data_IF_322590522024
#
_entry.id   IF_322590522024
#
_cell.length_a   1.000
_cell.length_b   1.000
_cell.length_c   1.000
_cell.angle_alpha   90.00
_cell.angle_beta   90.00
_cell.angle_gamma   90.00
#
_symmetry.space_group_name_H-M   'P 1'
#
loop_
_entity.id
_entity.type
_entity.pdbx_description
1 polymer ?
#
# COMPACT_ATOMS: atom_id res chain seq x y z
N UNK A 1 -47.61 20.06 3.89
CA UNK A 1 -46.54 19.01 4.39
C UNK A 1 -45.55 19.62 4.37
N UNK A 2 -45.05 20.18 5.67
CA UNK A 2 -44.07 20.60 6.02
C UNK A 2 -42.84 19.78 5.92
N UNK A 3 -41.96 20.84 5.67
CA UNK A 3 -40.29 20.13 5.18
C UNK A 3 -39.99 20.29 6.59
N UNK A 4 -39.55 19.69 7.82
CA UNK A 4 -38.83 19.48 8.62
C UNK A 4 -37.52 19.45 8.66
N UNK A 5 -36.68 20.16 8.45
CA UNK A 5 -35.27 20.47 8.23
C UNK A 5 -34.46 19.49 9.62
N UNK A 6 -34.09 18.30 9.39
CA UNK A 6 -33.03 17.63 9.93
C UNK A 6 -31.77 18.17 10.05
N UNK A 7 -32.15 19.42 11.31
CA UNK A 7 -30.67 19.72 11.89
C UNK A 7 -30.46 19.72 13.16
N UNK A 8 -30.00 18.31 13.81
CA UNK A 8 -29.24 17.88 14.73
C UNK A 8 -28.57 16.65 14.85
N UNK A 9 -27.46 16.96 14.50
CA UNK A 9 -26.53 15.87 14.96
C UNK A 9 -24.58 16.03 14.77
N UNK A 10 -24.43 16.91 14.05
CA UNK A 10 -22.55 17.33 13.70
C UNK A 10 -22.44 17.77 14.78
N UNK A 11 -22.84 18.54 16.02
CA UNK A 11 -22.65 19.75 16.90
C UNK A 11 -21.65 18.40 18.07
N UNK A 12 -21.67 17.33 17.48
CA UNK A 12 -21.08 16.26 19.15
C UNK A 12 -20.13 15.34 18.73
N UNK A 13 -19.47 15.46 17.20
CA UNK A 13 -18.35 14.95 17.02
C UNK A 13 -17.03 15.93 16.57
N UNK A 14 -17.31 17.00 16.88
CA UNK A 14 -15.97 17.94 18.07
C UNK A 14 -15.74 17.59 19.47
N UNK A 15 -15.28 16.73 19.78
CA UNK A 15 -15.05 16.11 20.94
C UNK A 15 -13.19 16.52 20.49
N UNK A 16 -13.25 17.51 21.49
CA UNK A 16 -11.80 17.78 21.52
C UNK A 16 -10.89 16.43 21.16
N UNK A 17 -10.41 16.23 20.37
CA UNK A 17 -9.47 14.99 20.78
C UNK A 17 -8.08 15.45 21.59
N UNK A 18 -8.43 14.37 22.81
CA UNK A 18 -7.49 14.62 24.14
C UNK A 18 -6.39 13.69 23.27
N UNK A 19 -5.50 15.13 23.84
CA UNK A 19 -3.96 15.04 23.32
C UNK A 19 -3.55 13.60 24.16
N UNK A 20 -3.45 12.31 23.73
CA UNK A 20 -2.65 11.13 24.70
C UNK A 20 -1.78 11.19 23.97
N UNK A 21 -1.18 11.77 24.95
CA UNK A 21 0.82 11.51 24.76
C UNK A 21 1.31 10.58 25.55
N UNK A 22 1.49 9.47 24.51
CA UNK A 22 1.90 8.65 24.80
C UNK A 22 3.50 8.30 25.07
N UNK A 23 4.03 7.86 26.42
CA UNK A 23 5.85 7.96 26.60
C UNK A 23 6.36 6.68 26.07
N UNK A 24 6.66 6.05 25.06
CA UNK A 24 7.04 5.19 24.97
C UNK A 24 8.43 5.14 25.84
N UNK A 25 8.91 4.14 26.26
CA UNK A 25 9.86 3.39 27.35
C UNK A 25 11.57 3.45 26.69
N UNK A 26 11.34 3.78 25.09
CA UNK A 26 12.49 3.56 24.22
C UNK A 26 13.02 5.17 24.01
N UNK A 27 12.37 6.15 24.32
CA UNK A 27 12.45 7.53 23.85
C UNK A 27 13.49 7.91 24.87
N UNK A 28 14.38 8.85 24.13
CA UNK A 28 15.36 9.71 24.45
C UNK A 28 14.62 10.76 25.98
N UNK A 29 13.78 11.40 25.50
CA UNK A 29 12.46 11.85 26.97
C UNK A 29 12.66 11.27 27.74
N UNK A 30 11.77 10.05 27.66
CA UNK A 30 11.41 9.08 28.75
C UNK A 30 12.69 8.39 29.75
N UNK A 31 13.77 8.34 29.04
CA UNK A 31 15.15 8.04 29.54
C UNK A 31 15.68 8.73 30.96
N UNK A 32 15.64 9.90 29.99
CA UNK A 32 16.71 10.96 30.83
C UNK A 32 15.64 12.16 31.36
N UNK A 33 14.02 11.90 31.40
CA UNK A 33 12.93 12.90 31.69
C UNK A 33 13.59 12.91 33.39
N UNK A 34 14.07 12.75 34.36
CA UNK A 34 14.71 13.44 35.71
C UNK A 34 16.04 14.41 35.31
N UNK A 35 16.64 13.88 34.54
CA UNK A 35 17.88 14.97 34.21
C UNK A 35 17.83 16.02 33.57
N UNK A 36 16.39 16.02 32.53
CA UNK A 36 16.01 16.76 31.46
C UNK A 36 14.92 17.78 32.52
N UNK A 37 14.23 17.59 33.45
CA UNK A 37 13.17 18.09 34.26
C UNK A 37 14.18 18.88 35.00
N UNK A 38 15.70 18.42 35.77
CA UNK A 38 16.53 19.35 36.74
C UNK A 38 16.82 20.27 35.95
N UNK A 39 17.56 20.19 34.34
CA UNK A 39 17.98 21.18 33.91
C UNK A 39 17.04 22.31 33.40
N UNK A 40 16.05 21.50 33.65
CA UNK A 40 14.71 23.15 33.81
C UNK A 40 13.75 23.25 32.52
N UNK A 41 14.17 21.61 31.71
CA UNK A 41 13.24 21.38 30.70
C UNK A 41 12.08 21.25 31.02
N UNK A 42 10.96 22.14 30.55
CA UNK A 42 9.41 22.00 30.84
C UNK A 42 9.32 21.24 29.14
N UNK A 43 9.02 19.99 29.27
CA UNK A 43 8.67 18.92 28.14
C UNK A 43 7.38 19.28 27.76
N UNK A 44 6.94 20.44 28.11
CA UNK A 44 5.61 21.03 27.48
C UNK A 44 5.81 22.16 26.51
N UNK A 45 6.57 22.69 26.13
CA UNK A 45 6.74 23.93 24.70
C UNK A 45 6.72 23.28 23.51
N UNK A 46 6.70 21.78 23.42
CA UNK A 46 7.57 20.87 22.64
C UNK A 46 6.34 20.22 21.89
N UNK A 47 5.27 21.49 21.62
CA UNK A 47 4.74 21.12 19.63
C UNK A 47 5.54 20.36 18.87
N UNK A 48 6.52 19.60 19.25
CA UNK A 48 7.49 18.64 18.21
C UNK A 48 7.24 18.03 17.28
N UNK A 49 7.90 18.42 16.01
CA UNK A 49 7.80 17.36 15.17
C UNK A 49 6.66 16.23 14.93
N UNK A 50 6.82 15.58 15.93
CA UNK A 50 5.96 13.93 16.20
C UNK A 50 4.27 14.65 15.96
N UNK A 51 3.75 15.35 16.60
CA UNK A 51 2.54 15.91 16.76
C UNK A 51 2.09 16.89 14.97
N UNK A 52 3.00 17.02 14.67
CA UNK A 52 2.81 17.84 13.15
C UNK A 52 3.11 16.85 12.16
N UNK A 53 3.89 15.72 12.12
CA UNK A 53 3.70 14.54 11.15
C UNK A 53 2.66 13.55 11.58
N UNK A 54 2.19 13.69 12.75
CA UNK A 54 0.50 12.88 13.09
C UNK A 54 -0.53 14.10 12.69
N UNK A 55 -0.84 14.85 12.76
CA UNK A 55 -1.50 16.18 11.99
C UNK A 55 -1.57 16.12 10.66
N UNK A 56 -0.18 15.96 9.98
CA UNK A 56 -0.10 15.96 8.54
C UNK A 56 -0.74 14.35 8.24
N UNK A 57 -0.61 13.86 9.15
CA UNK A 57 -1.02 12.02 8.45
C UNK A 57 -2.67 12.15 8.38
N UNK A 58 -3.01 12.95 9.47
CA UNK A 58 -4.55 13.23 9.59
C UNK A 58 -5.12 14.36 8.84
N UNK A 59 -4.86 14.55 8.09
CA UNK A 59 -4.87 15.80 6.88
C UNK A 59 -5.13 14.92 5.87
N UNK A 60 -4.01 14.42 5.75
CA UNK A 60 -4.16 13.25 4.35
C UNK A 60 -4.69 12.26 4.04
N UNK A 61 -5.23 11.57 5.45
CA UNK A 61 -6.62 10.58 5.35
C UNK A 61 -7.77 11.32 4.97
N UNK A 62 -7.94 12.71 5.41
CA UNK A 62 -9.20 13.40 5.26
C UNK A 62 -9.00 13.51 4.06
N UNK A 63 -7.90 13.83 3.26
CA UNK A 63 -8.36 14.87 1.96
C UNK A 63 -8.39 13.46 0.73
N UNK A 64 -7.34 12.25 0.99
CA UNK A 64 -8.09 11.04 0.53
C UNK A 64 -9.30 10.91 0.79
N UNK A 65 -10.04 10.80 1.65
CA UNK A 65 -11.45 10.65 1.69
C UNK A 65 -12.64 11.81 0.92
N UNK A 66 -11.84 13.07 1.10
CA UNK A 66 -12.73 13.63 0.30
C UNK A 66 -12.21 13.96 -1.38
N UNK A 67 -11.49 13.25 -1.76
CA UNK A 67 -10.96 13.21 -3.25
C UNK A 67 -11.92 12.23 -3.55
N UNK A 68 -11.69 10.91 -2.70
CA UNK A 68 -12.80 9.51 -3.05
C UNK A 68 -13.79 10.17 -3.43
N UNK A 69 -15.06 10.57 -2.42
CA UNK A 69 -16.20 10.67 -2.34
C UNK A 69 -16.34 11.73 -3.22
N UNK A 70 -15.65 13.24 -3.96
CA UNK A 70 -16.10 14.12 -4.83
C UNK A 70 -17.03 13.85 -5.50
N UNK A 71 -17.08 12.44 -6.16
CA UNK A 71 -18.09 11.95 -6.76
C UNK A 71 -19.09 11.00 -6.82
N UNK A 72 -19.33 10.50 -5.66
CA UNK A 72 -19.68 9.18 -5.30
C UNK A 72 -21.15 10.32 -5.18
N UNK A 73 -22.43 9.24 -5.68
CA UNK A 73 -23.50 9.51 -5.28
C UNK A 73 -23.79 8.67 -3.97
N UNK A 74 -24.89 9.07 -3.25
CA UNK A 74 -25.44 9.28 -2.09
C UNK A 74 -25.17 7.74 -1.27
N UNK A 75 -26.08 6.75 -2.25
CA UNK A 75 -25.53 4.91 -2.17
C UNK A 75 -24.16 5.11 -1.71
N UNK A 76 -23.35 5.35 -2.92
CA UNK A 76 -22.15 5.00 -2.79
C UNK A 76 -20.85 5.74 -1.44
N UNK A 77 -21.78 7.04 -1.29
CA UNK A 77 -21.13 7.44 0.00
C UNK A 77 -21.32 6.73 1.14
N UNK A 78 -22.90 6.32 1.74
CA UNK A 78 -23.39 5.43 2.35
C UNK A 78 -22.25 4.06 2.61
N UNK A 79 -22.00 3.27 1.58
CA UNK A 79 -21.51 2.18 1.77
C UNK A 79 -19.87 2.44 2.08
N UNK A 80 -19.48 3.57 1.40
CA UNK A 80 -18.36 4.28 1.94
C UNK A 80 -17.81 4.57 3.20
N UNK A 81 -18.43 5.36 4.00
CA UNK A 81 -18.49 5.86 5.50
C UNK A 81 -19.08 4.59 5.96
N UNK A 82 -19.75 3.38 5.96
CA UNK A 82 -20.11 2.44 6.53
C UNK A 82 -18.68 1.29 6.72
N UNK A 83 -18.39 1.06 5.33
CA UNK A 83 -17.36 0.39 5.02
C UNK A 83 -16.04 0.87 5.82
N UNK A 84 -15.35 2.08 6.03
CA UNK A 84 -14.50 3.42 6.67
C UNK A 84 -14.84 3.66 8.18
N UNK A 85 -15.52 3.13 8.77
CA UNK A 85 -15.83 2.98 10.09
C UNK A 85 -15.61 1.24 10.77
N UNK A 86 -16.28 0.32 9.83
CA UNK A 86 -16.00 -0.98 10.02
C UNK A 86 -14.22 -1.41 10.50
N UNK A 87 -13.82 -1.91 11.69
CA UNK A 87 -12.99 -2.81 12.29
C UNK A 87 -13.35 -3.91 12.62
N UNK A 88 -11.87 -4.85 12.32
CA UNK A 88 -11.81 -6.33 13.17
C UNK A 88 -12.63 -6.65 14.47
N UNK A 89 -12.26 -5.30 14.99
CA UNK A 89 -12.81 -5.52 16.69
C UNK A 89 -13.89 -4.86 17.26
N UNK A 90 -14.51 -4.06 16.35
CA UNK A 90 -15.59 -2.92 16.77
C UNK A 90 -16.65 -4.24 17.21
N UNK A 91 -17.03 -4.59 18.25
CA UNK A 91 -18.33 -5.00 18.86
C UNK A 91 -17.99 -6.89 18.32
N UNK A 92 -16.98 -7.13 17.87
CA UNK A 92 -16.33 -8.39 17.28
C UNK A 92 -15.45 -8.87 18.04
N UNK A 93 -14.61 -8.09 19.16
CA UNK A 93 -13.17 -8.75 19.69
C UNK A 93 -13.50 -10.57 20.03
N UNK A 94 -14.22 -11.13 20.70
CA UNK A 94 -14.77 -12.17 20.95
C UNK A 94 -14.28 -13.19 19.85
N UNK A 95 -15.03 -13.20 18.60
CA UNK A 95 -14.85 -13.39 17.28
C UNK A 95 -13.54 -13.55 16.75
N UNK A 96 -13.14 -12.26 16.77
CA UNK A 96 -11.82 -11.88 16.15
C UNK A 96 -10.77 -12.53 16.76
N UNK A 97 -10.62 -12.11 18.08
CA UNK A 97 -9.80 -13.07 19.34
C UNK A 97 -9.59 -14.95 19.19
N UNK A 98 -11.39 -15.25 19.08
CA UNK A 98 -11.52 -16.80 18.75
C UNK A 98 -10.86 -17.61 17.02
N UNK A 99 -11.05 -16.66 16.42
CA UNK A 99 -10.25 -16.55 14.78
C UNK A 99 -8.96 -16.44 14.67
N UNK A 100 -8.29 -15.55 15.68
CA UNK A 100 -6.57 -15.81 15.72
C UNK A 100 -5.77 -17.01 16.65
N UNK A 101 -6.55 -17.70 17.15
CA UNK A 101 -6.69 -19.01 17.47
C UNK A 101 -5.40 -18.63 18.36
N UNK A 102 -4.95 -17.51 19.10
CA UNK A 102 -3.72 -18.12 19.80
C UNK A 102 -3.33 -18.69 20.77
N UNK A 103 -1.62 -19.17 21.20
CA UNK A 103 -1.35 -20.22 22.07
C UNK A 103 -1.93 -19.61 23.35
N UNK A 104 -2.15 -20.06 24.46
CA UNK A 104 -2.64 -19.38 25.68
C UNK A 104 -1.80 -18.80 26.37
N UNK A 105 -0.59 -18.61 25.90
CA UNK A 105 0.55 -17.59 26.45
C UNK A 105 0.55 -16.30 25.46
N UNK A 106 -0.07 -16.79 24.06
CA UNK A 106 -0.29 -14.66 23.59
C UNK A 106 -1.77 -14.41 23.21
N UNK A 107 -2.51 -15.04 24.50
CA UNK A 107 -3.62 -15.15 24.53
C UNK A 107 -4.35 -13.31 24.92
N UNK A 108 -5.10 -12.50 23.78
CA UNK A 108 -5.52 -11.16 24.07
C UNK A 108 -6.24 -11.27 24.88
N UNK A 109 -6.15 -10.42 26.20
CA UNK A 109 -6.86 -10.09 27.40
C UNK A 109 -8.04 -8.95 26.82
N UNK A 110 -9.41 -9.74 27.47
CA UNK A 110 -10.57 -9.16 27.07
C UNK A 110 -10.62 -7.14 27.11
N UNK A 111 -9.65 -6.87 28.51
CA UNK A 111 -10.00 -5.48 28.89
C UNK A 111 -8.56 -4.63 28.54
N UNK A 112 -7.85 -5.57 27.52
CA UNK A 112 -6.68 -4.37 27.20
C UNK A 112 -6.61 -4.13 25.71
N UNK A 113 -5.87 -3.21 25.74
CA UNK A 113 -5.79 -2.23 24.38
C UNK A 113 -5.18 -2.64 23.21
N UNK A 114 -4.51 -4.24 23.83
CA UNK A 114 -3.42 -5.34 22.79
C UNK A 114 -4.78 -5.58 21.76
N UNK A 115 -5.82 -5.53 21.98
CA UNK A 115 -7.00 -6.57 21.05
C UNK A 115 -7.15 -5.45 20.07
N UNK A 116 -7.37 -4.04 20.22
CA UNK A 116 -7.56 -3.37 19.51
C UNK A 116 -6.48 -2.53 18.40
N UNK A 117 -5.34 -2.62 19.08
CA UNK A 117 -3.45 -2.24 18.85
C UNK A 117 -4.25 -3.62 17.68
N UNK A 118 -3.65 -5.03 17.71
CA UNK A 118 -4.03 -6.09 17.14
C UNK A 118 -4.76 -6.07 15.83
N UNK A 119 -5.96 -5.19 16.00
CA UNK A 119 -7.24 -4.98 15.12
C UNK A 119 -7.21 -4.34 13.95
N UNK A 120 -5.83 -2.92 14.62
CA UNK A 120 -5.61 -2.21 13.79
C UNK A 120 -4.63 -2.02 12.90
N UNK A 121 -3.40 -2.78 13.09
CA UNK A 121 -2.24 -3.82 12.57
C UNK A 121 -2.83 -4.68 11.70
N UNK A 122 -4.35 -5.05 11.86
CA UNK A 122 -4.33 -5.90 10.51
C UNK A 122 -5.33 -5.44 9.65
N UNK A 123 -5.94 -4.45 9.80
CA UNK A 123 -6.61 -3.02 9.24
C UNK A 123 -5.31 -3.00 8.44
N UNK A 124 -4.36 -2.18 8.61
CA UNK A 124 -3.37 -2.04 7.87
C UNK A 124 -2.60 -2.91 7.20
N UNK A 125 -2.45 -3.90 7.50
CA UNK A 125 -2.15 -5.18 6.74
C UNK A 125 -2.81 -5.32 5.70
N UNK A 126 -4.29 -5.55 5.52
CA UNK A 126 -4.69 -5.61 4.51
C UNK A 126 -5.27 -4.23 3.65
N UNK A 127 -5.37 -3.30 4.18
CA UNK A 127 -4.88 -1.62 3.07
C UNK A 127 -3.51 -1.88 2.61
N UNK A 128 -2.63 -1.83 2.91
CA UNK A 128 -1.16 -1.86 2.52
C UNK A 128 -1.36 -3.24 1.29
N UNK A 129 -1.68 -4.20 1.98
CA UNK A 129 -1.56 -5.41 0.62
C UNK A 129 -2.49 -5.16 -0.40
N UNK A 130 -3.57 -4.84 -0.44
CA UNK A 130 -4.78 -4.54 -1.45
C UNK A 130 -3.94 -2.98 -2.75
N UNK A 131 -3.97 -2.46 -1.64
CA UNK A 131 -3.20 -1.21 -2.62
C UNK A 131 -1.75 -1.67 -3.53
N UNK A 132 -1.22 -2.35 -2.71
CA UNK A 132 0.56 -2.67 -3.45
C UNK A 132 -0.22 -4.49 -4.25
N UNK A 133 -1.24 -5.14 -4.45
CA UNK A 133 -1.54 -5.59 -5.43
C UNK A 133 -2.64 -4.94 -6.38
N UNK A 134 -2.98 -3.67 -6.27
CA UNK A 134 -3.64 -2.95 -7.41
C UNK A 134 -2.56 -2.10 -7.79
N UNK A 135 -1.88 -2.03 -7.24
CA UNK A 135 -0.05 -1.57 -8.38
C UNK A 135 0.74 -2.21 -9.27
N UNK A 136 0.78 -3.79 -8.80
CA UNK A 136 1.49 -4.61 -9.48
C UNK A 136 0.35 -5.19 -9.98
N UNK A 137 -1.27 -5.29 -9.69
CA UNK A 137 -2.21 -5.61 -11.56
C UNK A 137 -1.88 -4.26 -12.08
N UNK A 138 -2.14 -3.05 -12.36
CA UNK A 138 -2.19 -2.31 -12.86
C UNK A 138 -0.86 -2.00 -13.59
N UNK A 139 0.32 -2.62 -13.56
CA UNK A 139 1.76 -2.74 -13.90
C UNK A 139 1.71 -3.80 -14.56
N UNK A 140 1.09 -5.10 -14.65
CA UNK A 140 1.15 -6.11 -15.09
C UNK A 140 0.08 -5.80 -16.72
N UNK A 141 -1.21 -4.85 -16.38
CA UNK A 141 -1.87 -4.85 -17.60
C UNK A 141 -0.92 -3.98 -18.48
N UNK A 142 -0.20 -2.85 -17.88
CA UNK A 142 -0.06 -2.13 -18.50
C UNK A 142 1.59 -2.64 -19.94
N UNK A 143 2.20 -3.66 -19.05
CA UNK A 143 2.88 -4.79 -19.33
C UNK A 143 2.62 -5.37 -20.89
N UNK A 144 1.32 -6.16 -20.73
CA UNK A 144 0.44 -6.74 -21.85
C UNK A 144 0.26 -6.10 -22.89
N UNK A 145 -0.24 -4.64 -22.86
CA UNK A 145 -1.04 -3.70 -24.04
C UNK A 145 0.40 -3.47 -24.40
N UNK A 146 1.83 -3.01 -23.57
CA UNK A 146 3.13 -2.39 -24.10
C UNK A 146 3.56 -4.08 -25.01
N UNK A 147 3.57 -5.53 -24.74
CA UNK A 147 3.26 -6.40 -25.46
C UNK A 147 3.19 -6.40 -26.68
N UNK A 148 1.78 -6.55 -26.54
CA UNK A 148 0.63 -6.76 -27.23
C UNK A 148 1.01 -5.83 -28.37
N UNK A 149 1.55 -4.38 -28.12
CA UNK A 149 1.67 -3.32 -29.07
C UNK A 149 3.02 -3.22 -29.44
N UNK A 150 4.14 -3.80 -28.75
CA UNK A 150 5.65 -3.76 -29.54
C UNK A 150 5.53 -4.79 -31.12
N UNK A 151 5.47 -3.89 -31.91
CA UNK A 151 5.72 -4.66 -33.13
C UNK A 151 6.38 -6.39 -33.59
N UNK A 152 6.56 -7.03 -32.53
CA UNK A 152 6.91 -8.53 -32.99
C UNK A 152 7.64 -7.83 -34.73
N UNK A 153 8.94 -7.89 -34.53
CA UNK A 153 9.58 -7.97 -36.22
C UNK A 153 9.32 -9.15 -36.77
N UNK A 154 8.38 -9.88 -36.59
CA UNK A 154 7.60 -10.82 -38.08
C UNK A 154 6.03 -10.72 -37.79
N UNK A 155 5.86 -9.66 -38.48
CA UNK A 155 4.90 -9.83 -39.08
C UNK A 155 4.48 -11.11 -40.07
N UNK A 156 4.09 -11.64 -40.57
CA UNK A 156 3.74 -12.81 -41.54
C UNK A 156 3.03 -12.16 -42.54
N UNK A 157 3.38 -10.69 -43.06
CA UNK A 157 2.99 -10.42 -44.24
C UNK A 157 3.30 -11.87 -45.41
N UNK A 158 2.47 -12.39 -45.94
CA UNK A 158 2.43 -13.28 -47.31
C UNK A 158 3.10 -12.72 -48.19
N UNK A 159 4.19 -13.23 -48.48
CA UNK A 159 4.90 -13.02 -49.01
C UNK A 159 5.76 -14.79 -49.40
N UNK A 160 5.53 -15.32 -50.83
CA UNK A 160 5.94 -16.28 -51.46
C UNK A 160 7.49 -15.30 -52.30
N UNK A 161 8.25 -16.38 -51.51
CA UNK A 161 9.50 -16.31 -52.66
C UNK A 161 11.04 -16.77 -51.75
N UNK A 162 11.19 -17.90 -51.95
CA UNK A 162 12.33 -18.59 -52.32
C UNK A 162 13.70 -18.14 -51.65
N UNK A 163 14.24 -18.78 -50.52
CA UNK A 163 15.85 -19.06 -50.18
C UNK A 163 16.93 -18.22 -49.92
N UNK A 164 17.48 -18.24 -48.86
CA UNK A 164 19.10 -18.11 -48.88
C UNK A 164 19.77 -16.68 -47.87
N UNK A 165 19.53 -16.77 -46.78
CA UNK A 165 20.58 -16.31 -46.14
C UNK A 165 20.90 -15.99 -44.74
N UNK A 166 20.91 -17.01 -43.90
CA UNK A 166 21.27 -17.27 -42.37
C UNK A 166 22.88 -16.51 -42.23
N UNK A 167 22.90 -15.96 -41.47
CA UNK A 167 24.00 -15.91 -40.58
C UNK A 167 24.76 -14.66 -39.98
N UNK A 168 23.81 -13.13 -40.28
CA UNK A 168 23.93 -12.00 -39.90
C UNK A 168 23.04 -11.61 -38.99
N UNK A 169 22.25 -11.86 -39.12
CA UNK A 169 21.07 -10.64 -38.21
C UNK A 169 21.14 -11.06 -36.63
N UNK A 170 21.48 -12.60 -36.05
CA UNK A 170 22.10 -12.88 -34.73
C UNK A 170 22.97 -12.22 -34.08
N UNK A 171 23.68 -11.85 -34.49
CA UNK A 171 24.77 -11.03 -34.18
C UNK A 171 24.07 -9.87 -33.51
N UNK A 172 23.71 -9.30 -34.57
CA UNK A 172 23.59 -7.58 -33.97
C UNK A 172 22.82 -7.28 -32.80
N UNK A 173 21.34 -8.15 -32.90
CA UNK A 173 20.49 -8.67 -31.30
C UNK A 173 21.18 -8.51 -30.31
N UNK A 174 22.80 -9.28 -30.33
CA UNK A 174 23.45 -9.41 -28.60
C UNK A 174 24.16 -7.82 -28.22
N UNK A 175 24.11 -7.37 -29.85
CA UNK A 175 25.12 -6.16 -29.92
C UNK A 175 24.34 -4.50 -29.17
N UNK A 176 22.89 -5.28 -28.80
CA UNK A 176 22.61 -3.95 -28.75
C UNK A 176 22.01 -4.02 -27.25
N UNK A 177 22.62 -4.94 -26.63
CA UNK A 177 21.88 -5.26 -25.05
C UNK A 177 23.01 -4.37 -24.27
N UNK A 178 24.49 -4.00 -25.06
CA UNK A 178 25.61 -3.59 -24.06
C UNK A 178 25.88 -2.37 -24.06
N UNK A 179 25.16 -1.60 -25.08
CA UNK A 179 24.96 0.34 -24.73
C UNK A 179 23.92 1.04 -25.37
N UNK A 180 23.45 1.68 -24.35
CA UNK A 180 22.20 2.16 -24.72
C UNK A 180 21.48 2.97 -22.76
N UNK A 181 22.05 4.14 -22.76
CA UNK A 181 21.08 5.05 -21.67
C UNK A 181 19.82 4.16 -21.23
N UNK A 182 19.61 3.91 -19.98
CA UNK A 182 18.63 4.31 -19.04
C UNK A 182 18.13 5.91 -19.05
N UNK A 183 17.60 6.26 -19.93
CA UNK A 183 16.37 7.09 -19.24
C UNK A 183 15.35 7.67 -20.73
N UNK A 184 14.04 8.00 -20.35
CA UNK A 184 12.95 8.20 -21.25
C UNK A 184 12.37 7.31 -22.38
N UNK A 185 12.47 6.15 -22.04
CA UNK A 185 11.12 5.68 -23.05
C UNK A 185 10.09 5.42 -22.57
N UNK A 186 9.42 5.57 -21.68
CA UNK A 186 7.80 5.54 -20.92
C UNK A 186 7.37 6.56 -21.48
N UNK A 187 7.52 7.28 -22.70
CA UNK A 187 6.11 8.08 -22.88
C UNK A 187 6.11 8.30 -24.23
N UNK A 188 6.14 7.67 -25.17
CA UNK A 188 5.39 6.57 -26.75
C UNK A 188 3.79 6.32 -26.56
N UNK A 189 3.36 7.50 -26.76
CA UNK A 189 1.92 7.14 -26.65
C UNK A 189 1.23 6.38 -27.86
N UNK A 190 1.01 5.06 -27.14
CA UNK A 190 0.15 3.90 -27.68
C UNK A 190 -0.49 4.50 -28.57
N UNK A 191 -0.73 4.36 -29.69
CA UNK A 191 -1.85 4.62 -30.84
C UNK A 191 -3.02 4.08 -30.45
N UNK A 192 -3.82 5.09 -29.98
CA UNK A 192 -5.21 4.70 -29.04
C UNK A 192 -6.47 5.02 -30.02
N UNK A 193 -6.45 3.95 -31.10
CA UNK A 193 -7.26 3.38 -31.86
C UNK A 193 -8.38 2.58 -31.43
N UNK A 194 -9.05 2.53 -30.16
CA UNK A 194 -10.14 1.81 -29.16
C UNK A 194 -11.70 1.57 -29.75
N UNK A 195 -11.59 2.15 -31.21
CA UNK A 195 -12.71 2.62 -31.46
C UNK A 195 -13.83 1.09 -31.80
N UNK A 196 -12.99 0.28 -32.18
CA UNK A 196 -13.58 -1.31 -32.64
C UNK A 196 -13.04 -2.26 -31.37
N UNK A 197 -12.41 -2.01 -30.54
CA UNK A 197 -12.08 -2.60 -29.19
C UNK A 197 -13.08 -3.00 -28.35
N UNK A 198 -14.31 -4.32 -28.15
CA UNK A 198 -14.32 -4.04 -27.02
C UNK A 198 -14.61 -3.45 -25.88
N UNK A 199 -15.39 -2.46 -25.41
CA UNK A 199 -15.02 -1.35 -24.55
C UNK A 199 -14.17 -1.38 -23.38
N UNK A 200 -13.47 -1.38 -22.72
CA UNK A 200 -12.20 -1.50 -21.68
C UNK A 200 -13.11 -2.24 -20.52
N UNK A 201 -12.76 -3.41 -20.54
CA UNK A 201 -13.70 -4.64 -19.43
C UNK A 201 -13.88 -3.68 -18.12
N UNK A 202 -14.77 -3.85 -17.89
CA UNK A 202 -15.32 -3.24 -16.01
C UNK A 202 -14.26 -3.84 -15.44
N UNK A 203 -13.58 -3.15 -14.70
CA UNK A 203 -12.71 -3.11 -13.33
C UNK A 203 -12.33 -4.43 -13.33
N UNK A 204 -11.33 -5.34 -14.05
CA UNK A 204 -11.24 -6.84 -13.45
C UNK A 204 -10.88 -7.00 -12.02
N UNK A 205 -11.08 -8.05 -11.15
CA UNK A 205 -11.24 -8.09 -9.45
C UNK A 205 -9.50 -8.43 -9.62
N UNK A 206 -8.87 -8.23 -8.06
CA UNK A 206 -7.58 -8.50 -7.77
C UNK A 206 -7.71 -10.45 -7.75
N UNK A 207 -6.92 -10.46 -8.06
CA UNK A 207 -6.14 -12.17 -8.39
C UNK A 207 -5.61 -12.42 -7.32
N UNK A 208 -5.50 -13.65 -7.07
CA UNK A 208 -4.51 -14.34 -5.69
C UNK A 208 -2.98 -13.93 -6.40
N UNK A 209 -2.73 -13.65 -7.73
CA UNK A 209 -0.84 -13.83 -7.95
C UNK A 209 -0.75 -12.31 -8.06
N UNK A 210 -1.60 -11.22 -8.05
CA UNK A 210 -1.26 -9.64 -7.87
C UNK A 210 -1.09 -9.53 -6.29
N UNK A 211 -1.42 -10.32 -5.31
CA UNK A 211 -1.30 -10.64 -3.88
C UNK A 211 -0.05 -10.88 -3.52
N UNK A 212 0.14 -12.11 -3.84
CA UNK A 212 1.57 -12.90 -3.89
C UNK A 212 2.67 -12.32 -4.32
N UNK A 213 2.28 -11.50 -5.54
CA UNK A 213 3.33 -10.84 -5.96
C UNK A 213 3.87 -9.37 -5.32
N UNK A 214 2.67 -8.78 -4.82
CA UNK A 214 2.74 -7.92 -3.66
C UNK A 214 3.49 -8.07 -2.03
N UNK A 215 2.74 -9.35 -1.93
CA UNK A 215 3.41 -9.66 -0.54
C UNK A 215 4.99 -9.75 -0.93
N UNK A 216 5.42 -10.78 -1.14
CA UNK A 216 6.85 -11.23 -1.69
C UNK A 216 7.95 -9.99 -2.12
N UNK A 217 7.33 -8.64 -2.66
CA UNK A 217 8.19 -7.32 -3.18
C UNK A 217 8.17 -6.68 -1.79
N UNK A 218 7.23 -6.60 -0.51
CA UNK A 218 7.05 -6.26 0.53
C UNK A 218 7.65 -6.35 1.61
N UNK A 219 7.89 -8.15 2.05
CA UNK A 219 9.00 -8.53 2.41
C UNK A 219 10.39 -8.39 2.09
N UNK A 220 10.65 -8.81 0.57
CA UNK A 220 12.44 -8.56 -0.02
C UNK A 220 12.36 -7.10 0.54
N UNK A 221 11.57 -5.99 0.17
CA UNK A 221 12.39 -4.53 0.68
C UNK A 221 12.36 -4.51 2.45
N UNK A 222 11.41 -5.39 3.06
CA UNK A 222 11.94 -5.23 4.73
C UNK A 222 12.76 -6.01 4.83
N UNK A 223 13.30 -6.95 4.33
CA UNK A 223 14.54 -7.88 4.55
C UNK A 223 15.67 -6.93 4.06
N UNK A 224 15.53 -6.54 3.04
CA UNK A 224 16.68 -5.65 2.18
C UNK A 224 17.02 -4.40 3.33
N UNK A 225 16.08 -3.75 3.14
CA UNK A 225 16.29 -2.65 4.77
C UNK A 225 17.32 -3.09 6.22
N UNK A 226 16.67 -4.23 6.23
CA UNK A 226 17.27 -4.74 7.48
C UNK A 226 18.70 -5.37 7.46
N UNK A 227 19.28 -6.02 6.69
CA UNK A 227 20.17 -6.82 6.39
C UNK A 227 20.82 -6.61 5.30
N UNK A 228 20.84 -5.35 4.62
CA UNK A 228 21.54 -4.79 3.36
C UNK A 228 23.04 -4.29 3.93
N UNK A 229 23.97 -4.33 3.34
CA UNK A 229 25.27 -4.52 4.03
C UNK A 229 26.22 -5.24 4.67
N UNK A 230 25.60 -5.94 5.58
CA UNK A 230 26.43 -7.24 6.72
C UNK A 230 27.05 -8.43 6.31
N UNK A 231 26.00 -9.07 5.25
CA UNK A 231 25.98 -10.33 4.78
C UNK A 231 26.39 -10.85 3.47
N UNK A 232 26.41 -9.44 2.38
CA UNK A 232 26.31 -10.20 1.58
C UNK A 232 27.80 -10.34 0.63
N UNK A 233 28.81 -10.21 1.74
CA UNK A 233 30.21 -11.20 0.79
C UNK A 233 30.12 -12.60 1.54
N UNK A 234 29.56 -13.34 1.99
CA UNK A 234 29.40 -14.68 2.59
C UNK A 234 28.34 -15.22 1.83
N UNK A 235 28.63 -16.17 1.18
CA UNK A 235 28.11 -16.90 0.51
C UNK A 235 27.09 -17.93 0.95
N UNK A 236 25.75 -18.13 0.88
CA UNK A 236 25.16 -18.82 1.74
C UNK A 236 23.44 -18.67 1.79
N UNK A 237 22.23 -19.64 1.67
CA UNK A 237 20.88 -19.37 2.45
C UNK A 237 20.81 -18.75 3.15
N UNK A 238 20.28 -17.50 3.69
CA UNK A 238 19.96 -16.78 4.54
C UNK A 238 18.26 -16.85 5.25
N UNK A 239 18.40 -17.52 6.72
CA UNK A 239 16.90 -17.30 6.46
C UNK A 239 16.40 -16.47 7.22
N UNK A 240 15.31 -15.24 6.86
CA UNK A 240 15.15 -14.52 7.06
C UNK A 240 13.47 -14.63 7.98
N UNK A 241 13.55 -13.38 8.76
CA UNK A 241 11.95 -13.50 9.67
C UNK A 241 10.56 -12.45 8.50
N UNK A 242 9.54 -13.03 8.84
CA UNK A 242 8.56 -12.40 7.82
C UNK A 242 8.32 -11.05 8.65
N UNK A 243 8.37 -9.87 8.01
CA UNK A 243 8.09 -8.95 8.38
C UNK A 243 6.67 -8.06 8.53
N UNK A 244 6.24 -7.77 9.79
CA UNK A 244 4.84 -6.92 9.59
C UNK A 244 4.82 -6.20 8.32
N UNK A 245 3.55 -5.85 7.65
CA UNK A 245 3.27 -5.59 6.49
C UNK A 245 2.17 -4.76 6.44
#
# INVERSE_FOLDING_TARGET
MEVEALEDGDDKLAAKAQKITIKLPWEISTIYSEVLRQAGHQSDDEEDEDDIEAHEASIQRLKEADDATRQMTREEYQHYSDCRQASFTYRKAKRFRDFLNLPPHLDLRPNDDTIDIVGFLAFEMVRSLTLAGLEVKKSLEESYLRDDYAPSSTSPLLGKRKANSQTEAAKRARRERIDGEDDDDDDTPLPTSSLFLPPPEARTALRPEHIQDAFARMQADSSHHRSAGMRNWRGGLVRTRVSLI
#
